data_IF_220658025034
#
_entry.id   IF_220658025034
#
_cell.length_a   1.000
_cell.length_b   1.000
_cell.length_c   1.000
_cell.angle_alpha   90.00
_cell.angle_beta   90.00
_cell.angle_gamma   90.00
#
_symmetry.space_group_name_H-M   'P 1'
#
loop_
_entity.id
_entity.type
_entity.pdbx_description
1 polymer ?
#
# COMPACT_ATOMS: atom_id res chain seq x y z
N UNK A 1 4.63 7.19 4.94
CA UNK A 1 5.29 6.42 6.29
C UNK A 1 6.32 7.74 6.51
N UNK A 2 6.95 8.75 5.95
CA UNK A 2 7.85 9.19 6.11
C UNK A 2 8.38 10.13 7.52
N UNK A 3 7.42 9.89 8.52
CA UNK A 3 7.14 10.56 9.29
C UNK A 3 8.01 9.47 10.47
N UNK A 4 7.76 8.35 10.59
CA UNK A 4 7.62 7.19 11.38
C UNK A 4 9.32 6.57 10.88
N UNK A 5 10.16 6.09 12.07
CA UNK A 5 11.28 5.12 11.77
C UNK A 5 10.94 4.07 11.24
N UNK A 6 10.67 3.86 9.74
CA UNK A 6 10.40 2.63 9.21
C UNK A 6 11.75 1.61 8.87
N UNK A 7 11.81 0.67 9.61
CA UNK A 7 13.00 -0.55 9.21
C UNK A 7 13.09 -0.82 7.95
N UNK A 8 14.27 -0.68 6.95
CA UNK A 8 14.93 -0.69 6.04
C UNK A 8 14.52 -1.79 5.42
N UNK A 9 14.17 -2.79 6.26
CA UNK A 9 12.93 -3.87 5.34
C UNK A 9 11.66 -3.91 5.03
N UNK A 10 11.02 -3.23 6.14
CA UNK A 10 9.91 -2.74 5.89
C UNK A 10 9.28 -1.75 4.72
N UNK A 11 10.32 -0.71 4.89
CA UNK A 11 10.67 0.16 3.73
C UNK A 11 10.68 -0.63 2.29
N UNK A 12 11.10 -1.39 2.01
CA UNK A 12 11.75 -2.02 1.09
C UNK A 12 9.91 -2.58 0.92
N UNK A 13 9.53 -3.34 1.12
CA UNK A 13 8.27 -4.42 1.09
C UNK A 13 7.39 -3.55 0.97
N UNK A 14 7.13 -1.87 1.40
CA UNK A 14 5.91 -1.05 1.51
C UNK A 14 5.88 -0.42 0.04
N UNK A 15 7.64 -0.40 -0.26
CA UNK A 15 7.70 0.61 -1.81
C UNK A 15 7.42 -0.28 -2.60
N UNK A 16 7.71 -1.35 -2.72
CA UNK A 16 7.48 -2.85 -3.89
C UNK A 16 5.91 -3.08 -3.84
N UNK A 17 5.19 -3.41 -2.90
CA UNK A 17 3.83 -3.74 -2.28
C UNK A 17 2.77 -3.01 -2.57
N UNK A 18 3.27 -1.55 -2.21
CA UNK A 18 1.98 -0.89 -1.86
C UNK A 18 1.96 0.56 -2.43
N UNK A 19 3.47 0.87 -3.02
CA UNK A 19 3.89 2.69 -2.83
C UNK A 19 3.05 3.02 -4.23
N UNK A 20 3.11 1.80 -5.81
CA UNK A 20 2.60 2.88 -7.01
C UNK A 20 0.79 2.84 -6.57
N UNK A 21 -0.14 2.49 -5.75
CA UNK A 21 -1.12 2.64 -5.77
C UNK A 21 -1.34 3.38 -4.63
N UNK A 22 -0.61 3.87 -3.42
CA UNK A 22 -1.25 4.27 -2.22
C UNK A 22 0.11 5.63 -2.26
N UNK A 23 0.75 5.97 -3.12
CA UNK A 23 1.93 7.05 -3.02
C UNK A 23 1.42 8.10 -4.10
N UNK A 24 2.01 9.40 -4.50
CA UNK A 24 1.68 10.47 -5.27
C UNK A 24 3.17 10.10 -6.51
N UNK A 25 3.78 8.79 -6.09
CA UNK A 25 4.86 8.23 -7.36
C UNK A 25 4.20 7.20 -7.77
N UNK A 26 3.08 7.14 -9.09
CA UNK A 26 2.74 6.07 -9.17
C UNK A 26 3.81 5.66 -10.88
N UNK A 27 4.47 5.16 -10.64
CA UNK A 27 5.34 4.29 -12.11
C UNK A 27 3.72 3.32 -13.24
N UNK A 28 3.48 4.28 -14.02
CA UNK A 28 2.44 3.82 -14.26
C UNK A 28 3.03 3.28 -15.96
N UNK A 29 2.79 1.89 -16.09
CA UNK A 29 3.37 1.25 -17.04
C UNK A 29 3.28 1.51 -18.78
N UNK A 30 3.35 1.22 -19.86
CA UNK A 30 3.25 1.52 -21.15
C UNK A 30 1.94 1.27 -21.72
N UNK A 31 0.90 0.17 -20.79
CA UNK A 31 -0.50 0.14 -21.28
C UNK A 31 -1.15 1.42 -20.56
N UNK A 32 -1.17 1.84 -20.06
CA UNK A 32 -1.48 3.13 -18.86
C UNK A 32 -1.59 4.18 -20.02
N UNK A 33 -1.66 4.16 -21.20
CA UNK A 33 -2.28 4.90 -22.38
C UNK A 33 -3.16 4.23 -23.76
N UNK A 34 -3.44 2.95 -23.07
CA UNK A 34 -4.59 2.52 -23.93
C UNK A 34 -5.69 1.96 -23.39
N UNK A 35 -7.09 3.17 -24.16
CA UNK A 35 -7.82 3.08 -23.78
C UNK A 35 -8.85 1.58 -24.05
N UNK A 36 -9.35 1.01 -23.24
CA UNK A 36 -10.37 1.50 -21.71
C UNK A 36 -9.42 1.03 -20.43
N UNK A 37 -8.15 0.43 -20.56
CA UNK A 37 -7.20 0.09 -19.70
C UNK A 37 -6.66 1.40 -18.39
N UNK A 38 -6.62 2.68 -19.31
CA UNK A 38 -5.65 3.19 -19.05
C UNK A 38 -6.70 3.85 -17.77
N UNK A 39 -8.07 3.92 -18.59
CA UNK A 39 -9.12 4.95 -17.24
C UNK A 39 -9.54 3.64 -16.36
N UNK A 40 -9.16 2.73 -16.10
CA UNK A 40 -9.36 1.75 -15.14
C UNK A 40 -8.10 1.61 -14.07
N UNK A 41 -7.19 1.68 -14.61
CA UNK A 41 -5.80 1.74 -13.87
C UNK A 41 -5.98 2.99 -13.31
N UNK A 42 -6.85 4.49 -13.87
CA UNK A 42 -6.58 5.48 -12.96
C UNK A 42 -7.27 5.64 -12.11
N UNK A 43 -9.04 5.33 -12.16
CA UNK A 43 -9.99 4.63 -11.45
C UNK A 43 -9.69 4.19 -10.29
N UNK A 44 -8.53 2.89 -10.68
CA UNK A 44 -8.48 2.14 -8.79
C UNK A 44 -7.31 3.02 -8.70
N UNK A 45 -6.01 3.44 -9.48
CA UNK A 45 -5.18 4.42 -8.22
C UNK A 45 -5.85 5.70 -7.58
N UNK A 46 -6.74 6.05 -8.19
CA UNK A 46 -7.75 7.35 -7.54
C UNK A 46 -8.40 6.91 -6.20
N UNK A 47 -9.32 5.81 -7.02
CA UNK A 47 -9.91 5.44 -5.29
C UNK A 47 -8.92 4.37 -4.30
N UNK A 48 -7.84 3.96 -4.58
CA UNK A 48 -6.28 3.37 -3.63
C UNK A 48 -5.76 4.67 -2.70
N UNK A 49 -5.74 6.29 -3.29
CA UNK A 49 -4.70 7.24 -2.83
C UNK A 49 -6.23 7.75 -1.64
N UNK A 50 -7.38 7.53 -2.62
CA UNK A 50 -8.53 8.41 -1.34
C UNK A 50 -8.26 7.22 0.15
N UNK A 51 -8.42 6.22 -0.06
CA UNK A 51 -8.57 5.03 1.07
C UNK A 51 -7.10 5.35 1.88
N UNK A 52 -6.25 6.04 1.29
CA UNK A 52 -4.56 5.27 2.15
C UNK A 52 -3.90 6.02 1.12
N UNK A 53 -2.96 7.25 1.24
CA UNK A 53 -2.21 8.09 0.15
C UNK A 53 -0.90 8.30 1.80
N UNK A 54 -0.17 7.27 1.82
CA UNK A 54 1.52 7.60 2.11
C UNK A 54 1.83 8.70 2.47
N UNK A 55 2.21 9.45 1.22
CA UNK A 55 2.68 11.09 1.24
C UNK A 55 1.46 11.91 1.71
N UNK A 56 0.47 11.69 2.20
CA UNK A 56 -0.22 12.59 3.35
C UNK A 56 -0.21 11.79 4.78
N UNK A 57 0.30 10.61 4.80
CA UNK A 57 0.64 10.36 6.09
C UNK A 57 0.75 11.31 7.68
N UNK A 58 1.61 11.92 7.43
CA UNK A 58 1.82 13.25 8.21
C UNK A 58 0.83 14.02 8.63
N UNK A 59 -0.16 14.63 7.76
CA UNK A 59 -1.40 15.39 7.91
C UNK A 59 -2.70 14.26 8.76
N UNK A 60 -2.65 12.96 8.52
CA UNK A 60 -3.71 12.38 9.47
C UNK A 60 -3.90 12.77 10.26
N UNK A 61 -4.89 12.25 11.04
CA UNK A 61 -5.32 12.66 12.40
C UNK A 61 -5.12 11.30 13.14
N UNK A 62 -5.06 11.32 14.58
CA UNK A 62 -4.48 10.09 14.91
C UNK A 62 -5.65 9.37 15.01
N UNK A 63 -6.60 9.21 15.27
CA UNK A 63 -7.97 8.45 14.46
C UNK A 63 -8.09 8.24 12.96
N UNK A 64 -7.60 8.74 12.09
CA UNK A 64 -7.63 8.13 10.56
C UNK A 64 -6.27 7.16 10.43
N UNK A 65 -4.93 7.63 11.03
CA UNK A 65 -3.75 6.88 11.10
C UNK A 65 -4.50 5.53 11.92
N UNK A 66 -5.07 5.46 13.08
CA UNK A 66 -5.27 4.57 13.63
C UNK A 66 -6.54 3.50 12.81
N UNK A 67 -7.43 4.34 12.32
CA UNK A 67 -8.46 3.01 11.45
C UNK A 67 -7.78 2.92 10.16
N UNK A 68 -6.75 3.45 9.03
CA UNK A 68 -6.09 3.10 8.38
C UNK A 68 -4.83 1.90 8.57
N UNK A 69 -4.13 1.68 9.94
CA UNK A 69 -3.08 0.84 10.20
C UNK A 69 -4.61 -0.62 10.29
N UNK A 70 -5.53 -0.48 10.86
CA UNK A 70 -6.23 -1.82 11.38
C UNK A 70 -6.93 -2.02 9.72
N UNK A 71 -6.72 -1.11 8.97
CA UNK A 71 -7.31 -1.53 7.39
C UNK A 71 -6.70 -2.77 6.55
N UNK A 72 -5.02 -2.07 7.32
CA UNK A 72 -3.49 -2.45 5.97
C UNK A 72 -4.00 -3.88 6.53
N UNK A 73 -3.96 -4.09 8.19
CA UNK A 73 -3.69 -5.38 8.65
C UNK A 73 -4.55 -6.40 8.17
N UNK A 74 -6.29 -5.81 8.42
CA UNK A 74 -7.04 -7.08 7.55
C UNK A 74 -7.13 -7.22 6.21
N UNK A 75 -6.54 -5.93 5.75
CA UNK A 75 -6.34 -6.30 3.74
C UNK A 75 -5.27 -7.46 3.73
N UNK A 76 -4.07 -7.29 4.78
CA UNK A 76 -3.17 -8.11 4.09
C UNK A 76 -3.41 -9.87 4.64
N UNK A 77 -3.83 -9.62 5.94
CA UNK A 77 -4.21 -10.83 6.10
C UNK A 77 -5.66 -11.62 5.88
N UNK A 78 -6.20 -10.83 4.98
CA UNK A 78 -7.01 -11.66 4.10
C UNK A 78 -7.00 -11.73 2.96
N UNK A 79 -5.89 -11.40 2.75
CA UNK A 79 -5.01 -11.46 1.31
C UNK A 79 -6.08 -10.93 0.07
N UNK A 80 -6.76 -10.01 0.39
CA UNK A 80 -6.96 -9.13 -0.24
C UNK A 80 -6.26 -8.25 -1.19
N UNK A 81 -4.97 -7.53 -0.47
CA UNK A 81 -3.73 -6.60 -1.15
C UNK A 81 -2.51 -7.28 -0.60
N UNK A 82 -1.56 -6.78 -2.30
CA UNK A 82 -1.79 -6.39 -3.18
C UNK A 82 -2.96 -7.16 -3.87
N UNK A 83 -3.93 -6.55 -4.65
CA UNK A 83 -4.84 -6.88 -5.22
C UNK A 83 -4.16 -7.78 -6.62
N UNK A 84 -5.09 -9.28 -6.82
CA UNK A 84 -4.88 -10.27 -7.16
C UNK A 84 -4.27 -10.07 -8.95
N UNK A 85 -5.16 -9.14 -9.22
CA UNK A 85 -5.11 -8.92 -10.60
C UNK A 85 -4.09 -8.14 -10.79
N UNK A 86 -3.26 -7.16 -10.02
CA UNK A 86 -2.14 -6.00 -10.17
C UNK A 86 -1.06 -7.11 -10.05
N UNK A 87 -0.92 -8.60 -9.05
CA UNK A 87 -0.01 -9.14 -8.75
C UNK A 87 0.30 -10.33 -9.91
N UNK A 88 -0.66 -10.12 -11.06
CA UNK A 88 -0.81 -11.06 -12.36
C UNK A 88 0.54 -10.64 -13.33
N UNK A 89 0.76 -9.50 -13.23
CA UNK A 89 1.78 -8.62 -14.05
C UNK A 89 2.82 -7.85 -13.77
N UNK A 90 2.54 -7.87 -11.63
CA UNK A 90 3.54 -7.12 -11.33
C UNK A 90 4.12 -8.04 -9.95
N UNK A 91 4.75 -9.46 -10.33
CA UNK A 91 4.94 -9.88 -9.69
C UNK A 91 5.51 -9.89 -8.13
N UNK A 92 6.55 -9.30 -8.39
CA UNK A 92 7.22 -8.12 -7.74
C UNK A 92 7.03 -7.61 -6.63
N UNK A 93 5.31 -7.01 -6.55
CA UNK A 93 4.34 -6.73 -5.30
C UNK A 93 3.89 -7.90 -4.81
N UNK A 94 3.98 -9.42 -4.98
CA UNK A 94 2.91 -10.07 -4.19
C UNK A 94 3.90 -10.09 -2.63
N UNK A 95 3.48 -10.23 -1.71
CA UNK A 95 3.93 -10.50 -0.62
C UNK A 95 3.78 -12.19 -0.34
N UNK A 96 5.17 -12.46 -0.15
CA UNK A 96 5.37 -13.74 0.57
C UNK A 96 5.52 -14.16 2.06
N UNK A 97 5.03 -15.07 2.73
CA UNK A 97 4.94 -15.08 4.01
C UNK A 97 5.07 -14.41 5.14
N UNK A 98 6.41 -14.90 5.03
CA UNK A 98 7.51 -14.19 5.59
C UNK A 98 7.53 -11.96 5.79
N UNK A 99 7.25 -11.72 4.31
CA UNK A 99 7.30 -10.69 4.84
C UNK A 99 6.06 -10.09 4.76
N UNK A 100 4.52 -10.55 4.58
CA UNK A 100 3.64 -10.57 4.99
C UNK A 100 3.94 -10.05 6.96
N UNK A 101 4.58 -11.10 7.41
CA UNK A 101 4.88 -11.42 8.78
C UNK A 101 5.32 -10.19 9.40
N UNK A 102 6.48 -10.08 8.47
CA UNK A 102 7.16 -8.61 8.92
C UNK A 102 6.43 -7.38 9.20
N UNK A 103 5.65 -7.10 7.90
CA UNK A 103 5.09 -5.79 7.71
C UNK A 103 3.83 -5.74 8.91
N UNK A 104 3.29 -7.34 9.06
CA UNK A 104 1.90 -7.11 10.08
C UNK A 104 2.14 -7.01 11.76
N UNK A 105 3.74 -6.87 11.78
CA UNK A 105 4.15 -7.03 13.23
C UNK A 105 4.58 -5.47 13.21
N UNK A 106 4.96 -4.71 12.54
CA UNK A 106 5.83 -3.97 12.78
C UNK A 106 4.20 -2.66 12.25
N UNK A 107 3.52 -3.07 11.54
CA UNK A 107 2.15 -1.87 11.78
C UNK A 107 1.40 -2.59 12.99
N UNK A 108 1.60 -3.58 13.44
CA UNK A 108 0.61 -3.71 14.55
C UNK A 108 1.27 -2.46 15.89
N UNK A 109 2.64 -2.99 15.82
CA UNK A 109 3.36 -2.25 16.71
C UNK A 109 2.96 -0.69 16.92
N UNK A 110 3.51 -0.67 15.46
CA UNK A 110 3.17 0.96 15.12
C UNK A 110 1.79 1.77 15.57
N UNK A 111 0.62 0.72 15.81
CA UNK A 111 -0.59 0.85 15.95
C UNK A 111 -1.38 1.15 17.18
N UNK A 112 -0.43 0.52 17.97
CA UNK A 112 -0.31 0.21 19.69
C UNK A 112 0.78 1.75 20.22
N UNK A 113 1.58 2.33 18.98
CA UNK A 113 2.30 3.27 19.58
C UNK A 113 1.23 4.39 19.21
N UNK A 114 0.44 4.81 18.67
CA UNK A 114 -0.22 6.36 18.03
C UNK A 114 -1.42 6.18 18.73
#
# INVERSE_FOLDING_TARGET
MLVNDVPKQVENIITTSCYDCHSNNTDYPWYNKVQPVAWFLEDHVAHGKEELNFNEWADYSSRRKNSKLKSIISQIEDGEMPLWSYTLIHREAELSKDEKKIVLEWISKLKDSL
#
